data_IF_074324507763
#
_entry.id   IF_074324507763
#
_cell.length_a   1.000
_cell.length_b   1.000
_cell.length_c   1.000
_cell.angle_alpha   90.00
_cell.angle_beta   90.00
_cell.angle_gamma   90.00
#
_symmetry.space_group_name_H-M   'P 1'
#
loop_
_entity.id
_entity.type
_entity.pdbx_description
1 polymer ?
#
# COMPACT_ATOMS: atom_id res chain seq x y z
N UNK A 1 -9.56 14.81 4.69
CA UNK A 1 -8.04 15.41 5.82
C UNK A 1 -7.11 14.43 5.93
N UNK A 2 -6.87 13.13 5.74
CA UNK A 2 -6.12 12.45 5.55
C UNK A 2 -5.09 12.47 3.97
N UNK A 3 -5.92 12.77 3.37
CA UNK A 3 -5.68 12.83 1.89
C UNK A 3 -4.97 14.16 1.30
N UNK A 4 -5.64 15.34 2.28
CA UNK A 4 -4.77 16.91 2.40
C UNK A 4 -2.92 16.64 3.29
N UNK A 5 -3.02 16.13 3.70
CA UNK A 5 -1.27 16.09 4.93
C UNK A 5 -0.88 14.21 4.14
N UNK A 6 -1.39 14.02 3.17
CA UNK A 6 -0.30 12.89 2.28
C UNK A 6 0.51 14.03 1.58
N UNK A 7 1.92 13.36 1.10
CA UNK A 7 2.47 14.16 0.22
C UNK A 7 2.17 13.47 -1.06
N UNK A 8 2.39 15.18 -2.08
CA UNK A 8 2.04 15.15 -3.85
C UNK A 8 3.02 15.17 -4.43
N UNK A 9 3.55 15.03 -5.68
CA UNK A 9 4.70 15.43 -6.12
C UNK A 9 3.93 16.14 -7.49
N UNK A 10 4.61 17.20 -7.84
CA UNK A 10 4.75 17.55 -9.66
C UNK A 10 5.69 16.64 -10.32
N UNK A 11 5.22 16.63 -12.17
CA UNK A 11 6.07 15.71 -12.57
C UNK A 11 7.52 15.92 -12.57
N UNK A 12 7.95 17.01 -12.64
CA UNK A 12 9.58 17.07 -12.21
C UNK A 12 10.11 16.46 -11.25
N UNK A 13 9.32 17.13 -10.18
CA UNK A 13 9.95 16.42 -8.80
C UNK A 13 9.92 14.95 -8.63
N UNK A 14 8.54 14.35 -8.90
CA UNK A 14 8.67 12.88 -9.10
C UNK A 14 9.73 12.02 -10.29
N UNK A 15 9.63 12.41 -11.31
CA UNK A 15 10.77 11.97 -12.45
C UNK A 15 12.29 12.11 -11.38
N UNK A 16 12.42 12.89 -11.01
CA UNK A 16 13.77 12.62 -10.02
C UNK A 16 14.10 12.36 -9.48
N UNK A 17 12.94 11.64 -8.33
CA UNK A 17 12.72 10.69 -7.23
C UNK A 17 12.61 9.37 -7.95
N UNK A 18 12.62 9.05 -8.75
CA UNK A 18 12.69 7.70 -9.83
C UNK A 18 13.70 7.83 -10.28
N UNK A 19 14.34 8.79 -11.01
CA UNK A 19 15.60 8.85 -11.81
C UNK A 19 15.48 8.17 -13.60
N UNK A 20 14.43 9.39 -13.66
CA UNK A 20 13.71 9.30 -15.16
C UNK A 20 13.51 10.25 -15.89
N UNK A 21 13.41 10.72 -17.06
CA UNK A 21 13.17 11.97 -17.93
C UNK A 21 11.44 11.92 -17.59
N UNK A 22 11.13 13.02 -17.62
CA UNK A 22 9.19 13.05 -17.12
C UNK A 22 8.70 13.55 -18.31
N UNK A 23 9.61 13.46 -19.94
CA UNK A 23 8.82 12.57 -20.94
C UNK A 23 8.40 11.09 -21.08
N UNK A 24 9.70 10.13 -20.01
CA UNK A 24 9.46 8.91 -19.85
C UNK A 24 7.83 9.09 -19.21
N UNK A 25 7.82 9.85 -18.08
CA UNK A 25 7.07 9.60 -16.86
C UNK A 25 5.38 9.60 -17.33
N UNK A 26 5.44 10.57 -18.27
CA UNK A 26 4.59 10.54 -19.72
C UNK A 26 4.03 9.90 -20.39
N UNK A 27 4.65 8.72 -21.14
CA UNK A 27 4.76 8.04 -21.78
C UNK A 27 4.70 6.67 -21.16
N UNK A 28 4.46 6.53 -19.66
CA UNK A 28 3.95 5.42 -19.07
C UNK A 28 2.78 5.82 -18.31
N UNK A 29 2.18 6.80 -18.21
CA UNK A 29 0.74 7.06 -18.00
C UNK A 29 0.20 6.66 -19.40
N UNK A 30 0.64 7.42 -20.78
CA UNK A 30 0.00 7.04 -21.83
C UNK A 30 -0.64 5.63 -21.71
N UNK A 31 0.50 4.56 -21.57
CA UNK A 31 0.39 3.58 -22.16
C UNK A 31 -0.70 2.28 -20.76
N UNK A 32 -1.51 3.36 -20.04
CA UNK A 32 -2.06 3.51 -18.79
C UNK A 32 -1.46 2.94 -17.67
N UNK A 33 -0.10 2.60 -17.33
CA UNK A 33 0.44 2.19 -15.75
C UNK A 33 0.32 2.75 -14.91
N UNK A 34 0.17 3.88 -14.69
CA UNK A 34 -0.11 4.99 -14.04
C UNK A 34 -0.91 6.12 -14.06
N UNK A 35 -1.77 6.76 -13.66
CA UNK A 35 -3.02 7.31 -12.94
C UNK A 35 -2.87 8.56 -12.03
N UNK A 36 -2.03 9.74 -12.59
CA UNK A 36 -1.69 10.35 -11.38
C UNK A 36 -3.15 11.19 -11.26
N UNK A 37 -3.43 12.12 -9.99
CA UNK A 37 -4.52 12.78 -9.72
C UNK A 37 -4.13 14.45 -10.39
N UNK A 38 -5.07 15.08 -10.71
CA UNK A 38 -5.06 16.45 -11.47
C UNK A 38 -5.53 17.26 -10.68
N UNK A 39 -4.52 18.47 -10.02
CA UNK A 39 -5.28 19.32 -9.61
C UNK A 39 -6.38 19.94 -10.27
N UNK A 40 -7.00 21.42 -9.68
CA UNK A 40 -7.76 22.42 -10.33
C UNK A 40 -7.38 22.95 -11.51
N UNK A 41 -6.17 23.35 -11.53
CA UNK A 41 -5.62 23.86 -12.91
C UNK A 41 -4.98 22.72 -13.58
N UNK A 42 -5.14 21.36 -13.85
CA UNK A 42 -5.14 20.41 -14.75
C UNK A 42 -3.67 19.92 -14.55
N UNK A 43 -3.23 20.45 -13.33
CA UNK A 43 -1.86 19.77 -12.67
C UNK A 43 -1.41 18.38 -12.58
N UNK A 44 -1.01 17.53 -13.06
CA UNK A 44 -0.15 16.15 -12.41
C UNK A 44 0.22 16.48 -11.53
N UNK A 45 -0.26 15.51 -10.25
CA UNK A 45 0.25 15.48 -8.92
C UNK A 45 0.33 13.60 -8.96
N UNK A 46 1.56 13.19 -8.40
CA UNK A 46 1.99 11.82 -8.17
C UNK A 46 2.06 11.53 -6.62
N UNK A 47 1.05 10.87 -6.20
CA UNK A 47 1.08 10.59 -4.80
C UNK A 47 2.61 9.23 -4.50
N UNK A 48 2.60 8.97 -3.54
CA UNK A 48 4.00 8.52 -2.32
C UNK A 48 3.48 6.70 -3.54
N UNK A 49 2.42 6.46 -3.77
CA UNK A 49 1.74 4.83 -4.23
C UNK A 49 2.60 5.32 -5.48
N UNK A 50 1.85 6.32 -6.12
CA UNK A 50 2.38 6.35 -7.96
C UNK A 50 4.04 6.36 -8.00
N UNK A 51 4.55 7.22 -7.32
CA UNK A 51 6.22 6.86 -7.11
C UNK A 51 6.38 5.83 -6.93
N UNK A 52 6.48 5.35 -5.78
CA UNK A 52 6.67 3.37 -5.66
C UNK A 52 6.40 2.45 -7.19
N UNK A 53 5.03 2.53 -7.24
CA UNK A 53 4.38 1.90 -8.46
C UNK A 53 5.49 2.08 -10.09
N UNK A 54 5.60 3.46 -9.61
CA UNK A 54 6.83 4.26 -10.99
C UNK A 54 8.19 3.57 -11.11
N UNK A 55 8.91 3.40 -9.76
CA UNK A 55 10.16 2.42 -9.19
C UNK A 55 10.12 1.57 -9.62
N UNK A 56 8.93 0.45 -9.72
CA UNK A 56 8.71 -1.09 -10.03
C UNK A 56 8.79 -0.92 -12.12
N UNK A 57 7.98 -0.16 -12.24
CA UNK A 57 7.70 -0.25 -13.73
C UNK A 57 9.41 0.28 -14.34
N UNK A 58 10.11 1.38 -13.67
CA UNK A 58 11.41 1.50 -14.19
C UNK A 58 12.19 0.44 -13.81
N UNK A 59 12.08 0.20 -12.98
CA UNK A 59 12.91 -1.40 -12.71
C UNK A 59 12.52 -2.70 -13.73
N UNK A 60 11.84 -3.21 -14.03
CA UNK A 60 11.13 -4.19 -15.26
C UNK A 60 11.39 -3.51 -16.27
N UNK A 61 11.21 -2.43 -16.46
CA UNK A 61 11.34 -2.20 -18.31
C UNK A 61 12.56 -1.84 -18.47
N UNK A 62 13.23 -0.75 -18.00
CA UNK A 62 14.51 -0.11 -18.18
C UNK A 62 15.10 -0.81 -17.40
N UNK A 63 15.45 -1.03 -16.46
CA UNK A 63 17.05 -2.52 -15.75
C UNK A 63 16.57 -3.72 -16.07
N UNK A 64 15.58 -4.73 -16.16
CA UNK A 64 15.56 -5.89 -16.30
C UNK A 64 15.22 -6.01 -18.14
N UNK A 65 14.31 -5.19 -18.54
CA UNK A 65 13.90 -5.50 -20.22
C UNK A 65 12.75 -5.75 -20.42
N UNK A 66 12.23 -5.62 -19.44
CA UNK A 66 10.25 -6.72 -19.06
C UNK A 66 9.45 -6.02 -20.16
N UNK A 67 9.17 -6.77 -21.27
CA UNK A 67 8.14 -5.77 -22.14
C UNK A 67 6.71 -5.22 -21.39
N UNK A 68 6.15 -4.48 -22.23
CA UNK A 68 4.35 -3.89 -21.57
C UNK A 68 3.91 -5.23 -21.18
N UNK A 69 3.68 -6.02 -21.63
CA UNK A 69 2.60 -7.82 -21.28
C UNK A 69 3.01 -8.15 -19.83
N UNK A 70 4.24 -8.07 -19.76
CA UNK A 70 5.33 -8.48 -18.60
C UNK A 70 4.75 -7.71 -17.30
N UNK A 71 4.89 -6.39 -17.43
CA UNK A 71 4.92 -5.28 -16.65
C UNK A 71 3.23 -5.34 -16.01
N UNK A 72 2.47 -5.62 -16.82
CA UNK A 72 0.77 -5.40 -16.55
C UNK A 72 0.60 -6.72 -16.09
N UNK A 73 1.23 -7.43 -15.94
CA UNK A 73 0.98 -9.45 -15.19
C UNK A 73 1.91 -8.85 -13.76
N UNK A 74 3.04 -8.22 -13.81
CA UNK A 74 3.35 -8.24 -12.66
C UNK A 74 3.08 -7.29 -11.82
N UNK A 75 2.31 -6.17 -12.56
CA UNK A 75 1.65 -4.88 -11.03
C UNK A 75 0.46 -5.79 -10.52
N UNK A 76 -0.62 -6.54 -12.02
CA UNK A 76 -1.13 -6.93 -11.48
C UNK A 76 -1.38 -8.22 -9.92
N UNK A 77 0.14 -8.63 -9.80
CA UNK A 77 0.22 -9.70 -9.15
C UNK A 77 1.08 -8.77 -8.00
N UNK A 78 1.39 -7.88 -8.11
CA UNK A 78 1.94 -6.81 -6.74
C UNK A 78 0.51 -5.93 -6.00
N UNK A 79 -0.21 -5.95 -6.64
CA UNK A 79 -1.82 -5.53 -6.11
C UNK A 79 -2.32 -6.67 -5.49
N UNK A 80 -2.20 -7.71 -6.06
CA UNK A 80 -2.88 -8.86 -5.46
C UNK A 80 -2.17 -9.78 -3.90
N UNK A 81 -0.65 -9.18 -4.31
CA UNK A 81 0.12 -9.51 -2.83
C UNK A 81 -0.26 -8.62 -2.01
N UNK A 82 -0.41 -7.31 -2.12
CA UNK A 82 -1.13 -6.32 -1.25
C UNK A 82 -2.34 -6.47 -0.96
N UNK A 83 -3.51 -6.81 -1.79
CA UNK A 83 -4.34 -6.91 -0.98
C UNK A 83 -4.45 -8.39 0.10
N UNK A 84 -3.92 -9.35 -0.28
CA UNK A 84 -3.56 -10.92 0.50
C UNK A 84 -2.66 -10.09 2.02
N UNK A 85 -1.80 -9.47 1.86
CA UNK A 85 -1.39 -8.89 3.00
C UNK A 85 -2.28 -7.85 3.92
N UNK A 86 -3.45 -7.28 3.44
CA UNK A 86 -4.22 -6.56 4.25
C UNK A 86 -5.18 -7.51 4.36
N UNK A 87 -5.43 -8.36 3.58
CA UNK A 87 -6.32 -9.68 4.65
C UNK A 87 -5.89 -10.67 5.72
N UNK A 88 -4.58 -10.70 5.55
CA UNK A 88 -4.05 -11.38 6.56
C UNK A 88 -3.65 -10.75 7.78
N UNK A 89 -3.50 -9.00 8.06
CA UNK A 89 -2.85 -8.58 9.08
C UNK A 89 -4.78 -8.03 9.49
N UNK A 90 -5.45 -8.48 8.80
CA UNK A 90 -6.80 -8.28 9.67
C UNK A 90 -7.48 -9.22 9.73
N UNK A 91 -7.06 -10.30 9.49
CA UNK A 91 -7.21 -11.92 10.28
C UNK A 91 -6.25 -11.61 11.64
N UNK A 92 -5.36 -11.48 11.49
CA UNK A 92 -4.36 -11.73 12.46
C UNK A 92 -4.84 -10.96 13.79
N UNK A 93 -5.56 -9.39 13.18
CA UNK A 93 -6.09 -8.49 14.38
C UNK A 93 -7.45 -9.11 15.02
N UNK A 94 -8.06 -9.75 14.25
CA UNK A 94 -9.17 -10.47 14.74
C UNK A 94 -8.74 -11.64 15.61
N UNK A 95 -7.88 -12.79 15.29
CA UNK A 95 -7.21 -13.61 16.28
C UNK A 95 -6.95 -13.05 17.72
N UNK A 96 -5.96 -12.13 17.56
CA UNK A 96 -5.57 -10.84 19.17
C UNK A 96 -6.31 -10.99 19.64
N UNK A 97 -7.77 -10.28 18.90
CA UNK A 97 -9.06 -9.87 19.68
C UNK A 97 -9.57 -10.95 20.63
N UNK A 98 -9.74 -11.94 19.80
CA UNK A 98 -10.48 -13.26 20.31
C UNK A 98 -9.36 -13.71 21.46
N UNK A 99 -8.44 -14.05 21.19
CA UNK A 99 -7.37 -14.63 22.43
C UNK A 99 -7.20 -13.58 23.81
N UNK A 100 -7.83 -12.03 23.00
CA UNK A 100 -7.25 -11.17 24.53
C UNK A 100 -9.10 -11.95 25.02
N UNK A 101 -9.45 -11.52 24.42
CA UNK A 101 -11.14 -11.84 25.18
C UNK A 101 -11.64 -13.16 25.87
N UNK A 102 -10.60 -14.22 25.72
CA UNK A 102 -11.32 -15.33 26.01
C UNK A 102 -9.80 -15.54 27.35
N UNK A 103 -8.61 -14.69 27.19
CA UNK A 103 -7.69 -14.42 28.28
C UNK A 103 -8.40 -13.78 29.66
N UNK A 104 -9.65 -12.51 28.88
CA UNK A 104 -10.13 -12.04 30.37
C UNK A 104 -10.83 -12.85 30.94
N UNK A 105 -11.76 -13.53 30.09
CA UNK A 105 -12.81 -14.30 30.88
C UNK A 105 -12.02 -15.34 31.28
N UNK A 106 -10.84 -15.86 31.20
CA UNK A 106 -10.21 -17.02 32.38
C UNK A 106 -9.60 -16.10 33.06
N UNK A 107 -9.26 -15.19 33.18
CA UNK A 107 -8.73 -14.55 34.35
C UNK A 107 -10.07 -14.01 35.71
N UNK A 108 -10.82 -13.58 34.95
CA UNK A 108 -12.57 -13.24 36.02
C UNK A 108 -12.84 -14.34 36.40
N UNK A 109 -12.86 -15.70 35.75
CA UNK A 109 -12.87 -16.91 36.49
C UNK A 109 -12.26 -17.18 37.43
N UNK A 110 -11.06 -17.39 37.04
CA UNK A 110 -9.92 -17.64 38.20
C UNK A 110 -10.07 -16.21 39.55
N UNK A 111 -10.51 -15.35 39.36
CA UNK A 111 -10.26 -14.24 40.20
C UNK A 111 -11.69 -14.69 41.35
N UNK A 112 -12.79 -15.01 40.86
CA UNK A 112 -14.54 -15.17 41.26
C UNK A 112 -13.69 -16.54 41.90
N UNK A 113 -13.05 -17.82 41.39
CA UNK A 113 -13.00 -18.73 42.29
C UNK A 113 -12.10 -18.26 43.59
N UNK A 114 -11.15 -17.37 43.36
CA UNK A 114 -10.06 -17.05 44.44
C UNK A 114 -11.18 -16.38 45.59
N UNK A 115 -11.64 -15.41 45.32
CA UNK A 115 -12.98 -14.74 46.23
C UNK A 115 -13.47 -15.86 46.88
N UNK A 116 -14.27 -16.99 46.41
CA UNK A 116 -14.85 -18.12 47.00
C UNK A 116 -14.41 -18.80 47.64
N UNK A 117 -12.87 -18.71 47.81
CA UNK A 117 -11.96 -19.94 48.42
C UNK A 117 -11.65 -18.73 49.62
N UNK A 118 -11.91 -17.56 49.64
CA UNK A 118 -11.18 -17.20 50.83
C UNK A 118 -12.81 -16.36 52.06
N UNK A 119 -13.86 -17.13 51.61
CA UNK A 119 -14.94 -16.76 52.21
C UNK A 119 -15.05 -18.40 53.07
#
# INVERSE_FOLDING_TARGET
MDRESKPRYVISVAAKMIGIEAHTLRYYERLGLVQPERSGGNIRLYSEEDVERLRYIKALMSDCGVNLAGVEVALRLMQRMKDMQEELEEMERKVRMIAEAEMEDIIEGIIEDAEWKEV
#
